data_IF_146397864783
#
_entry.id   IF_146397864783
#
_cell.length_a   1.000
_cell.length_b   1.000
_cell.length_c   1.000
_cell.angle_alpha   90.00
_cell.angle_beta   90.00
_cell.angle_gamma   90.00
#
_symmetry.space_group_name_H-M   'P 1'
#
loop_
_entity.id
_entity.type
_entity.pdbx_description
1 polymer ?
#
# COMPACT_ATOMS: atom_id res chain seq x y z
N UNK A 1 29.65 -39.32 -75.23
CA UNK A 1 28.67 -38.40 -75.39
C UNK A 1 28.21 -37.35 -73.98
N UNK A 2 28.59 -38.83 -73.07
CA UNK A 2 28.20 -38.81 -71.46
C UNK A 2 28.89 -37.62 -70.73
N UNK A 3 30.33 -37.60 -70.95
CA UNK A 3 31.72 -36.95 -70.18
C UNK A 3 30.92 -35.19 -70.86
N UNK A 4 31.04 -35.08 -71.62
CA UNK A 4 30.56 -33.57 -72.17
C UNK A 4 29.83 -32.49 -71.42
N UNK A 5 28.67 -33.43 -70.72
CA UNK A 5 27.31 -33.55 -69.87
C UNK A 5 27.67 -32.50 -69.05
N UNK A 6 28.69 -33.28 -68.23
CA UNK A 6 28.94 -33.01 -66.83
C UNK A 6 29.64 -31.64 -66.52
N UNK A 7 30.64 -31.31 -67.52
CA UNK A 7 31.53 -30.40 -67.29
C UNK A 7 31.00 -28.89 -67.38
N UNK A 8 29.94 -29.21 -68.21
CA UNK A 8 29.08 -27.73 -68.52
C UNK A 8 27.94 -27.36 -67.36
N UNK A 9 27.89 -28.74 -66.18
CA UNK A 9 26.96 -28.16 -64.87
C UNK A 9 27.47 -27.96 -64.12
N UNK A 10 29.42 -27.90 -64.42
CA UNK A 10 29.92 -27.47 -63.08
C UNK A 10 30.12 -26.14 -63.61
N UNK A 11 30.56 -25.48 -64.49
CA UNK A 11 31.24 -23.77 -64.47
C UNK A 11 29.77 -23.20 -64.29
N UNK A 12 28.21 -23.99 -64.20
CA UNK A 12 27.04 -22.46 -63.93
C UNK A 12 26.55 -22.71 -62.50
N UNK A 13 27.41 -23.84 -62.06
CA UNK A 13 27.02 -23.65 -60.37
C UNK A 13 28.12 -23.33 -59.76
N UNK A 14 29.39 -22.42 -60.80
CA UNK A 14 30.44 -21.68 -60.60
C UNK A 14 30.27 -19.96 -60.03
N UNK A 15 29.40 -20.08 -61.30
CA UNK A 15 29.05 -18.42 -62.08
C UNK A 15 27.83 -17.86 -60.91
N UNK A 16 26.94 -18.63 -60.13
CA UNK A 16 25.96 -17.96 -59.00
C UNK A 16 26.59 -18.18 -58.00
N UNK A 17 28.19 -18.80 -57.81
CA UNK A 17 28.51 -18.76 -56.55
C UNK A 17 28.80 -17.32 -56.22
N UNK A 18 28.77 -16.56 -57.18
CA UNK A 18 29.47 -14.88 -57.45
C UNK A 18 28.43 -14.17 -57.36
N UNK A 19 27.76 -14.33 -57.20
CA UNK A 19 26.33 -13.39 -56.74
C UNK A 19 26.37 -13.76 -55.68
N UNK A 20 27.16 -12.99 -54.54
CA UNK A 20 26.77 -13.00 -52.85
C UNK A 20 25.44 -12.71 -52.59
N UNK A 21 24.74 -13.77 -51.44
CA UNK A 21 23.19 -13.36 -51.13
C UNK A 21 23.17 -11.13 -51.38
N UNK A 22 22.14 -11.04 -51.82
CA UNK A 22 21.72 -9.77 -51.55
C UNK A 22 22.13 -9.08 -50.15
N UNK A 23 22.63 -8.41 -50.27
CA UNK A 23 22.84 -7.53 -48.52
C UNK A 23 22.01 -7.33 -48.37
N UNK A 24 21.25 -8.04 -47.29
CA UNK A 24 20.05 -7.83 -46.44
C UNK A 24 20.68 -6.42 -45.80
N UNK A 25 20.17 -6.04 -46.33
CA UNK A 25 20.22 -4.29 -45.86
C UNK A 25 19.93 -4.32 -44.32
N UNK A 26 20.88 -4.10 -43.30
CA UNK A 26 20.21 -4.10 -42.10
C UNK A 26 19.18 -2.98 -41.56
N UNK A 27 17.79 -3.31 -41.24
CA UNK A 27 17.21 -2.11 -41.43
C UNK A 27 17.31 -1.24 -40.35
N UNK A 28 17.05 0.39 -41.08
CA UNK A 28 17.66 0.99 -40.31
C UNK A 28 17.34 1.02 -38.76
N UNK A 29 18.82 1.40 -38.23
CA UNK A 29 18.13 1.59 -36.99
C UNK A 29 17.23 2.59 -36.31
N UNK A 30 16.42 1.74 -35.78
CA UNK A 30 14.79 2.47 -35.42
C UNK A 30 15.51 4.34 -34.73
N UNK A 31 14.64 5.20 -35.77
CA UNK A 31 15.14 6.58 -35.46
C UNK A 31 14.76 6.38 -34.10
N UNK A 32 14.89 6.93 -33.00
CA UNK A 32 15.02 7.62 -31.78
C UNK A 32 13.81 7.96 -31.94
N UNK A 33 12.49 8.64 -32.14
CA UNK A 33 11.17 9.22 -32.38
C UNK A 33 10.84 9.77 -31.04
N UNK A 34 11.06 10.97 -30.49
CA UNK A 34 10.48 11.64 -29.67
C UNK A 34 9.18 10.83 -28.93
N UNK A 35 9.01 10.76 -27.58
CA UNK A 35 7.62 10.17 -26.99
C UNK A 35 6.67 10.80 -27.58
N UNK A 36 5.79 11.17 -28.41
CA UNK A 36 4.85 11.04 -28.53
C UNK A 36 3.89 12.34 -27.27
N UNK A 37 3.98 13.85 -27.51
CA UNK A 37 2.69 14.75 -26.20
C UNK A 37 2.20 14.35 -25.88
N UNK A 38 1.67 14.44 -24.71
CA UNK A 38 0.58 13.97 -23.65
C UNK A 38 -0.51 14.46 -24.38
N UNK A 39 -1.12 15.64 -24.77
CA UNK A 39 -2.21 16.17 -25.98
C UNK A 39 -2.34 14.89 -27.34
N UNK A 40 -1.23 14.61 -27.76
CA UNK A 40 -1.74 13.42 -28.61
C UNK A 40 -1.77 12.17 -28.45
N UNK A 41 -1.25 11.56 -27.10
CA UNK A 41 -1.83 10.35 -26.96
C UNK A 41 -3.47 10.64 -26.30
N UNK A 42 -3.33 11.70 -25.35
CA UNK A 42 -4.71 11.80 -25.23
C UNK A 42 -6.25 12.15 -26.66
N UNK A 43 -5.38 12.42 -27.62
CA UNK A 43 -6.14 12.48 -28.83
C UNK A 43 -6.61 11.41 -29.29
N UNK A 44 -5.31 10.78 -29.63
CA UNK A 44 -5.40 8.73 -29.68
C UNK A 44 -6.46 8.31 -29.01
N UNK A 45 -6.19 8.42 -27.64
CA UNK A 45 -7.58 7.82 -26.42
C UNK A 45 -9.01 8.25 -26.79
N UNK A 46 -9.06 9.45 -27.34
CA UNK A 46 -10.14 10.03 -27.13
C UNK A 46 -10.81 9.15 -28.71
N UNK A 47 -9.97 9.24 -30.07
CA UNK A 47 -10.68 8.52 -31.26
C UNK A 47 -10.99 7.11 -30.69
N UNK A 48 -9.80 6.03 -30.22
CA UNK A 48 -10.22 4.73 -29.91
C UNK A 48 -10.93 4.61 -29.09
N UNK A 49 -11.16 5.02 -28.13
CA UNK A 49 -12.73 4.72 -26.99
C UNK A 49 -14.21 5.12 -28.14
N UNK A 50 -14.03 6.13 -28.99
CA UNK A 50 -15.13 6.31 -29.71
C UNK A 50 -15.43 5.31 -30.93
N UNK A 51 -14.09 4.76 -31.61
CA UNK A 51 -14.27 3.93 -32.31
C UNK A 51 -14.56 2.66 -31.90
N UNK A 52 -14.03 2.14 -30.71
CA UNK A 52 -14.65 1.23 -30.01
C UNK A 52 -15.89 1.26 -29.30
N UNK A 53 -16.55 2.05 -28.88
CA UNK A 53 -17.83 2.32 -28.59
C UNK A 53 -18.81 2.15 -29.78
N UNK A 54 -18.47 3.06 -30.98
CA UNK A 54 -19.47 2.51 -32.25
C UNK A 54 -19.22 1.31 -32.71
N UNK A 55 -18.35 -0.04 -32.53
CA UNK A 55 -18.28 -1.11 -32.37
C UNK A 55 -19.30 -1.98 -31.84
N UNK A 56 -19.61 -0.86 -30.49
CA UNK A 56 -20.51 -1.80 -29.68
C UNK A 56 -19.52 -2.08 -28.24
N UNK A 57 -18.34 -2.32 -28.32
CA UNK A 57 -16.86 -2.24 -27.43
C UNK A 57 -17.09 -1.91 -26.45
N UNK A 58 -16.95 -2.33 -25.35
CA UNK A 58 -16.44 -1.38 -24.17
C UNK A 58 -15.29 -1.12 -24.21
N UNK A 59 -14.40 -0.52 -22.95
CA UNK A 59 -13.03 -0.16 -23.39
C UNK A 59 -12.77 0.76 -21.89
N UNK A 60 -11.47 0.40 -21.68
CA UNK A 60 -10.94 1.56 -20.68
C UNK A 60 -9.52 1.53 -20.80
N UNK A 61 -9.07 2.96 -20.34
CA UNK A 61 -7.50 3.18 -20.61
C UNK A 61 -6.84 2.24 -19.42
N UNK A 62 -5.67 2.42 -19.65
CA UNK A 62 -4.56 2.10 -19.07
C UNK A 62 -3.19 2.32 -19.32
N UNK A 63 -2.19 1.84 -18.48
CA UNK A 63 -0.94 2.26 -18.47
C UNK A 63 -0.31 3.77 -18.32
N UNK A 64 0.89 4.42 -19.05
CA UNK A 64 1.32 5.56 -18.71
C UNK A 64 0.48 7.08 -19.12
N UNK A 65 -0.69 6.72 -20.09
CA UNK A 65 -1.89 8.08 -20.05
C UNK A 65 -2.65 7.80 -18.71
N UNK A 66 -2.85 6.58 -18.40
CA UNK A 66 -3.57 6.48 -17.19
C UNK A 66 -3.31 7.09 -15.98
N UNK A 67 -1.72 6.85 -15.57
CA UNK A 67 -0.92 6.90 -14.39
C UNK A 67 -0.87 8.93 -14.63
N UNK A 68 -0.22 9.60 -15.85
CA UNK A 68 -1.12 10.83 -15.93
C UNK A 68 -1.80 11.71 -15.73
N UNK A 69 -3.07 11.01 -16.18
CA UNK A 69 -4.54 11.16 -15.65
C UNK A 69 -4.86 11.30 -13.90
N UNK A 70 -4.38 10.41 -13.14
CA UNK A 70 -4.11 10.19 -12.24
C UNK A 70 -2.68 10.68 -10.86
N UNK A 71 -2.19 11.94 -11.56
CA UNK A 71 -1.31 12.44 -10.93
C UNK A 71 0.16 12.39 -11.18
N UNK A 72 0.85 11.99 -12.37
CA UNK A 72 2.15 11.64 -12.46
C UNK A 72 2.29 13.05 -13.00
N UNK A 73 3.13 13.80 -13.23
CA UNK A 73 3.17 14.97 -13.24
C UNK A 73 4.71 14.86 -14.38
N UNK A 74 5.50 14.12 -14.19
CA UNK A 74 7.16 14.24 -14.49
C UNK A 74 6.93 13.00 -16.00
N UNK A 75 5.87 12.18 -16.14
CA UNK A 75 6.22 11.04 -17.24
C UNK A 75 5.44 11.67 -18.41
N UNK A 76 5.99 11.84 -19.51
CA UNK A 76 4.90 11.84 -21.05
C UNK A 76 4.72 10.36 -21.13
N UNK A 77 3.46 9.90 -21.86
CA UNK A 77 2.93 8.77 -22.14
C UNK A 77 3.55 8.55 -23.51
N UNK A 78 4.27 7.08 -23.35
CA UNK A 78 5.33 6.59 -24.80
C UNK A 78 4.15 6.03 -25.57
N UNK A 79 2.72 4.88 -24.95
CA UNK A 79 1.98 4.35 -25.70
C UNK A 79 0.41 4.23 -24.99
N UNK A 80 -0.66 4.26 -25.89
CA UNK A 80 -1.79 4.14 -25.82
C UNK A 80 -2.10 2.55 -25.03
N UNK A 81 -2.50 2.41 -24.01
CA UNK A 81 -2.40 1.15 -23.27
C UNK A 81 -4.95 1.42 -22.84
N UNK A 82 -5.24 0.25 -23.83
CA UNK A 82 -6.51 -0.36 -24.02
C UNK A 82 -7.16 -1.37 -23.72
N UNK A 83 -7.90 -1.73 -22.59
CA UNK A 83 -8.34 -2.54 -22.14
C UNK A 83 -9.68 -2.78 -22.56
N UNK A 84 -9.53 -4.10 -23.36
CA UNK A 84 -10.88 -3.86 -23.79
C UNK A 84 -12.06 -5.27 -23.33
N UNK A 85 -13.02 -5.41 -23.35
CA UNK A 85 -14.19 -6.23 -22.97
C UNK A 85 -14.75 -6.88 -23.91
N UNK A 86 -15.26 -8.18 -23.99
CA UNK A 86 -15.83 -8.90 -25.61
C UNK A 86 -16.97 -8.83 -24.69
N UNK A 87 -18.15 -8.43 -26.06
CA UNK A 87 -19.44 -8.63 -26.01
C UNK A 87 -20.13 -9.74 -26.23
N UNK A 88 -19.12 -10.55 -26.65
CA UNK A 88 -19.29 -12.25 -26.47
C UNK A 88 -18.14 -13.63 -25.46
N UNK A 89 -19.22 -14.22 -24.88
CA UNK A 89 -18.19 -15.16 -24.05
C UNK A 89 -16.61 -15.83 -24.73
N UNK A 90 -16.23 -15.86 -26.12
CA UNK A 90 -15.90 -16.32 -26.64
C UNK A 90 -14.40 -15.45 -26.58
N UNK A 91 -13.16 -16.49 -26.69
CA UNK A 91 -11.53 -16.15 -27.04
C UNK A 91 -11.50 -14.58 -27.96
N UNK A 92 -11.69 -13.43 -27.65
CA UNK A 92 -11.31 -12.24 -28.57
C UNK A 92 -9.98 -12.61 -29.05
N UNK A 93 -9.82 -12.87 -30.78
CA UNK A 93 -8.83 -12.37 -31.42
C UNK A 93 -8.73 -11.25 -31.56
N UNK A 94 -7.23 -10.58 -31.21
CA UNK A 94 -7.09 -9.14 -30.70
C UNK A 94 -6.29 -8.53 -31.87
N UNK A 95 -6.08 -9.29 -32.98
CA UNK A 95 -5.32 -9.01 -34.24
C UNK A 95 -6.46 -8.81 -35.04
N UNK A 96 -7.71 -9.79 -35.18
CA UNK A 96 -8.48 -9.15 -36.20
C UNK A 96 -9.52 -7.99 -35.46
N UNK A 97 -9.58 -7.71 -33.72
CA UNK A 97 -9.83 -6.66 -33.37
C UNK A 97 -9.18 -5.37 -33.99
N UNK A 98 -7.68 -5.54 -34.03
CA UNK A 98 -6.84 -4.64 -34.80
C UNK A 98 -6.65 -4.05 -36.10
N UNK A 99 -6.76 -5.16 -36.49
CA UNK A 99 -7.82 -4.63 -38.16
C UNK A 99 -8.67 -4.08 -38.56
N UNK A 100 -9.96 -4.26 -37.44
CA UNK A 100 -11.18 -4.10 -37.89
C UNK A 100 -11.26 -2.38 -37.46
N UNK A 101 -10.65 -1.88 -36.25
CA UNK A 101 -10.47 -0.60 -36.00
C UNK A 101 -9.35 0.13 -37.08
N UNK A 102 -8.38 -0.65 -37.65
CA UNK A 102 -7.36 0.54 -38.93
C UNK A 102 -8.38 0.46 -40.11
N UNK A 103 -9.22 -1.01 -40.41
CA UNK A 103 -10.45 -0.83 -41.05
C UNK A 103 -11.24 0.39 -41.06
N UNK A 104 -11.79 1.07 -40.19
CA UNK A 104 -12.30 1.84 -39.96
C UNK A 104 -11.98 3.35 -40.48
N UNK A 105 -11.12 3.78 -40.10
CA UNK A 105 -10.70 4.82 -41.01
C UNK A 105 -9.41 4.33 -41.31
N UNK A 106 -8.53 4.21 -42.01
CA UNK A 106 -7.31 3.57 -42.31
C UNK A 106 -6.09 5.21 -42.62
N UNK A 107 -6.78 6.61 -42.38
CA UNK A 107 -6.42 7.87 -42.93
C UNK A 107 -5.76 8.16 -41.34
N UNK A 108 -6.40 7.39 -40.05
CA UNK A 108 -5.56 7.77 -38.61
C UNK A 108 -5.41 6.46 -38.36
N UNK A 109 -5.57 5.65 -38.45
CA UNK A 109 -4.77 3.95 -38.20
C UNK A 109 -4.27 3.22 -39.08
N UNK A 110 -3.26 2.28 -38.75
CA UNK A 110 -2.48 1.83 -39.54
C UNK A 110 -2.23 0.57 -38.30
N UNK A 111 -1.53 -0.83 -39.57
CA UNK A 111 -1.03 -1.77 -38.74
C UNK A 111 0.19 -2.02 -39.02
N UNK A 112 1.11 -2.24 -38.15
CA UNK A 112 2.97 -2.42 -38.85
C UNK A 112 3.04 -3.32 -38.61
N UNK A 113 3.77 -4.13 -39.02
CA UNK A 113 4.29 -5.39 -38.89
C UNK A 113 5.60 -5.34 -37.48
N UNK A 114 5.40 -5.81 -36.68
CA UNK A 114 6.31 -5.92 -35.42
C UNK A 114 7.72 -6.36 -36.19
N UNK A 115 7.92 -7.28 -36.86
CA UNK A 115 9.00 -7.80 -37.33
C UNK A 115 8.78 -8.06 -39.10
N UNK A 116 9.29 -8.71 -39.82
CA UNK A 116 9.05 -8.82 -41.19
C UNK A 116 8.66 -10.39 -41.06
N UNK A 117 8.61 -10.81 -39.59
CA UNK A 117 8.17 -12.50 -39.71
C UNK A 117 7.08 -12.58 -38.89
N UNK A 118 6.50 -11.38 -38.22
CA UNK A 118 5.25 -12.14 -37.61
C UNK A 118 4.07 -11.30 -38.08
N UNK A 119 3.66 -12.71 -37.45
CA UNK A 119 1.84 -12.44 -38.14
C UNK A 119 1.42 -11.97 -37.27
N UNK A 120 1.58 -11.10 -36.01
CA UNK A 120 1.35 -9.83 -35.49
C UNK A 120 1.76 -8.88 -36.19
N UNK A 121 0.46 -7.56 -35.66
CA UNK A 121 0.82 -6.31 -36.11
C UNK A 121 0.40 -5.31 -35.21
N UNK A 122 1.42 -4.46 -35.00
CA UNK A 122 1.18 -2.93 -33.81
C UNK A 122 -0.19 -2.55 -34.78
N UNK A 123 -1.21 -1.75 -33.85
CA UNK A 123 -1.84 -0.75 -34.07
C UNK A 123 -1.22 0.37 -33.81
N UNK A 124 -1.47 1.39 -34.82
CA UNK A 124 -1.15 2.24 -34.81
C UNK A 124 -2.14 3.95 -34.91
N UNK A 125 -1.61 4.67 -34.06
CA UNK A 125 -2.72 6.29 -34.52
C UNK A 125 -1.70 6.93 -35.23
N UNK A 126 -2.55 7.75 -36.25
CA UNK A 126 -1.47 8.96 -36.68
C UNK A 126 -2.30 10.03 -36.76
N UNK A 127 -2.16 11.15 -36.18
CA UNK A 127 -2.67 12.43 -36.02
C UNK A 127 -1.76 13.82 -36.37
N UNK A 128 -2.52 14.79 -36.39
CA UNK A 128 -1.39 16.21 -36.25
C UNK A 128 -1.55 16.78 -34.91
N UNK A 129 -0.87 17.22 -34.89
CA UNK A 129 -0.73 18.25 -33.30
C UNK A 129 0.76 19.66 -33.50
N UNK A 130 -0.25 20.69 -33.62
CA UNK A 130 0.99 21.95 -34.22
C UNK A 130 1.82 21.42 -35.44
N UNK A 131 0.64 21.45 -36.27
CA UNK A 131 1.39 20.84 -37.96
C UNK A 131 2.30 19.55 -37.44
N UNK A 132 2.47 19.17 -36.70
CA UNK A 132 3.99 17.81 -36.68
C UNK A 132 2.83 16.84 -36.65
N UNK A 133 3.12 15.98 -37.46
CA UNK A 133 2.79 14.36 -37.71
C UNK A 133 3.22 13.74 -36.50
N UNK A 134 1.88 12.71 -36.24
CA UNK A 134 2.32 12.18 -34.62
C UNK A 134 2.29 11.03 -34.50
N UNK A 135 2.52 9.98 -34.11
CA UNK A 135 2.75 8.59 -34.24
C UNK A 135 2.64 8.26 -32.59
N UNK A 136 1.37 6.91 -32.49
CA UNK A 136 1.05 6.78 -31.28
C UNK A 136 0.71 5.45 -31.55
N UNK A 137 1.38 4.35 -30.44
CA UNK A 137 1.53 3.00 -30.63
C UNK A 137 0.44 2.81 -29.49
N UNK A 138 -0.71 1.96 -29.95
CA UNK A 138 -1.96 1.83 -29.52
C UNK A 138 -1.71 -0.56 -29.06
N UNK A 139 -1.90 -0.75 -27.65
CA UNK A 139 -2.05 -1.34 -26.95
C UNK A 139 -3.02 -2.15 -26.69
N UNK A 140 -4.00 -2.90 -27.33
CA UNK A 140 -4.98 -3.32 -26.93
C UNK A 140 -4.85 -4.69 -26.07
N UNK A 141 -5.48 -4.74 -25.06
CA UNK A 141 -5.62 -5.71 -23.74
C UNK A 141 -6.45 -6.55 -23.02
N UNK A 142 -6.53 -7.66 -23.12
CA UNK A 142 -8.16 -7.96 -22.17
C UNK A 142 -7.84 -8.17 -20.90
N UNK A 143 -8.79 -8.60 -19.59
CA UNK A 143 -8.60 -8.54 -18.74
C UNK A 143 -8.06 -10.05 -18.01
N UNK A 144 -7.72 -10.58 -17.69
CA UNK A 144 -7.26 -11.77 -16.95
C UNK A 144 -6.44 -12.41 -17.62
N UNK A 145 -5.65 -11.85 -18.72
CA UNK A 145 -4.57 -12.00 -19.35
C UNK A 145 -3.23 -10.89 -18.91
N UNK A 146 -1.70 -11.67 -18.65
CA UNK A 146 -0.40 -11.00 -17.95
C UNK A 146 -0.61 -10.14 -17.21
N UNK A 147 -1.27 -11.01 -15.95
CA UNK A 147 -1.39 -10.90 -14.79
C UNK A 147 -2.45 -9.53 -14.89
N UNK A 148 -2.90 -9.21 -15.72
CA UNK A 148 -4.27 -8.21 -15.07
C UNK A 148 -5.21 -8.78 -14.09
N UNK A 149 -5.28 -7.91 -13.02
CA UNK A 149 -6.94 -8.43 -12.22
C UNK A 149 -8.15 -8.85 -12.94
N UNK A 150 -9.08 -9.65 -12.46
CA UNK A 150 -10.38 -9.59 -13.41
C UNK A 150 -11.02 -8.31 -12.51
N UNK A 151 -10.76 -7.42 -14.11
CA UNK A 151 -12.30 -5.66 -13.70
C UNK A 151 -12.90 -6.16 -14.23
N UNK A 152 -13.97 -5.66 -13.70
CA UNK A 152 -15.73 -5.96 -14.00
C UNK A 152 -15.71 -4.21 -14.68
N UNK A 153 -16.80 -4.52 -16.15
CA UNK A 153 -16.48 -3.03 -16.58
C UNK A 153 -17.50 -2.21 -15.63
N UNK A 154 -18.44 -2.62 -14.67
CA UNK A 154 -18.89 -1.31 -13.99
C UNK A 154 -18.15 -0.74 -12.91
N UNK A 155 -16.68 -0.88 -12.92
CA UNK A 155 -15.59 -0.22 -12.13
C UNK A 155 -14.66 0.94 -13.03
N UNK A 156 -15.17 0.92 -13.96
CA UNK A 156 -14.40 1.83 -14.92
C UNK A 156 -15.03 2.96 -15.01
N UNK A 157 -14.39 4.29 -14.47
CA UNK A 157 -14.89 5.62 -14.11
C UNK A 157 -14.43 6.36 -15.28
N UNK A 158 -14.99 7.39 -15.72
CA UNK A 158 -15.06 8.49 -16.91
C UNK A 158 -14.16 9.14 -15.87
N UNK A 159 -13.12 9.73 -16.56
CA UNK A 159 -11.97 10.84 -15.79
C UNK A 159 -11.67 11.70 -17.39
N UNK A 160 -11.93 12.91 -17.24
CA UNK A 160 -11.85 13.99 -17.95
C UNK A 160 -12.51 13.45 -19.81
N UNK A 161 -13.47 12.63 -19.75
CA UNK A 161 -14.39 12.10 -20.67
C UNK A 161 -13.85 10.94 -21.31
N UNK A 162 -12.43 10.03 -20.42
CA UNK A 162 -11.66 9.13 -21.21
C UNK A 162 -12.79 7.96 -19.97
N UNK A 163 -12.81 6.57 -20.52
CA UNK A 163 -12.91 5.73 -19.58
C UNK A 163 -11.52 4.94 -18.89
N UNK A 164 -11.34 5.26 -17.59
CA UNK A 164 -10.13 4.91 -17.79
C UNK A 164 -10.22 3.59 -16.17
N UNK A 165 -9.02 2.78 -16.10
CA UNK A 165 -9.25 1.57 -14.94
C UNK A 165 -9.45 2.11 -13.43
N UNK A 166 -9.90 1.02 -12.54
CA UNK A 166 -9.66 1.59 -11.67
C UNK A 166 -8.46 2.24 -11.07
N UNK A 167 -8.23 3.56 -10.00
CA UNK A 167 -6.94 3.54 -9.47
C UNK A 167 -6.33 2.63 -8.86
N UNK A 168 -6.88 1.63 -7.89
CA UNK A 168 -6.32 0.29 -7.21
C UNK A 168 -5.34 -0.22 -8.36
N UNK A 169 -6.16 -0.55 -9.26
CA UNK A 169 -5.42 -1.27 -10.56
C UNK A 169 -4.50 -0.70 -11.04
N UNK A 170 -4.54 0.43 -11.51
CA UNK A 170 -3.74 1.38 -12.25
C UNK A 170 -2.32 1.22 -11.08
N UNK A 171 -2.46 1.20 -9.93
CA UNK A 171 -0.94 1.17 -8.62
C UNK A 171 -0.43 -0.12 -8.52
N UNK A 172 -1.70 -1.39 -8.70
CA UNK A 172 -1.03 -2.52 -8.76
C UNK A 172 -0.24 -2.71 -9.64
N UNK A 173 -0.70 -2.24 -11.03
CA UNK A 173 0.24 -2.41 -12.41
C UNK A 173 1.31 -2.06 -12.39
N UNK A 174 1.69 -0.69 -11.55
CA UNK A 174 3.04 0.04 -11.94
C UNK A 174 3.60 -0.59 -10.77
N UNK A 175 3.32 -0.95 -9.23
CA UNK A 175 3.84 -1.95 -8.82
C UNK A 175 4.73 -3.19 -9.50
N UNK A 176 3.71 -3.83 -10.01
CA UNK A 176 3.85 -4.88 -10.80
C UNK A 176 5.57 -4.43 -11.77
N UNK A 177 5.07 -3.48 -12.29
CA UNK A 177 5.91 -2.99 -13.37
C UNK A 177 7.47 -2.49 -12.96
N UNK A 178 7.17 -1.89 -11.85
CA UNK A 178 8.35 -1.32 -11.35
C UNK A 178 9.57 -2.91 -10.56
N UNK A 179 8.28 -3.75 -10.13
CA UNK A 179 9.13 -5.00 -9.56
C UNK A 179 10.31 -5.80 -10.90
N UNK A 180 9.38 -5.68 -12.11
CA UNK A 180 9.52 -6.56 -13.19
C UNK A 180 10.98 -5.90 -13.92
N UNK A 181 11.37 -4.72 -13.64
CA UNK A 181 12.05 -3.84 -14.48
C UNK A 181 12.98 -3.32 -13.63
N UNK A 182 14.03 -4.43 -13.08
CA UNK A 182 15.68 -4.38 -13.01
C UNK A 182 16.23 -4.72 -14.80
N UNK A 183 17.06 -4.42 -15.17
CA UNK A 183 17.84 -3.59 -14.35
C UNK A 183 18.97 -2.14 -14.89
N UNK A 184 17.78 -1.12 -16.05
CA UNK A 184 18.22 0.31 -16.30
C UNK A 184 17.48 1.59 -15.21
N UNK A 185 18.91 1.95 -14.79
CA UNK A 185 17.95 2.83 -13.33
C UNK A 185 17.10 3.77 -13.65
N UNK A 186 17.24 4.30 -15.00
CA UNK A 186 16.28 5.78 -15.30
C UNK A 186 14.80 4.88 -15.15
N UNK A 187 14.40 3.92 -15.64
CA UNK A 187 12.94 3.56 -16.01
C UNK A 187 12.48 3.20 -14.19
N UNK A 188 13.19 2.93 -13.62
CA UNK A 188 13.07 2.64 -12.14
C UNK A 188 12.63 3.95 -11.25
N UNK A 189 13.89 4.41 -11.26
CA UNK A 189 13.31 6.01 -11.00
C UNK A 189 11.79 6.68 -11.15
N UNK A 190 12.09 6.41 -13.04
CA UNK A 190 10.26 7.31 -13.20
C UNK A 190 9.09 6.31 -12.58
N UNK A 191 9.20 4.83 -11.95
CA UNK A 191 8.40 4.31 -11.49
C UNK A 191 8.31 4.03 -10.42
N UNK A 192 9.24 4.74 -9.81
CA UNK A 192 9.11 5.46 -7.88
C UNK A 192 8.44 6.68 -7.91
N UNK A 193 8.54 7.92 -8.86
CA UNK A 193 8.47 9.28 -9.33
C UNK A 193 6.67 8.82 -9.58
N UNK A 194 6.13 7.87 -10.07
CA UNK A 194 5.36 7.72 -10.73
C UNK A 194 4.04 6.80 -9.60
N UNK A 195 4.82 6.35 -8.67
CA UNK A 195 3.61 5.42 -7.42
C UNK A 195 4.02 6.44 -6.65
N UNK A 196 4.72 7.11 -6.42
CA UNK A 196 4.55 8.80 -5.18
C UNK A 196 3.69 9.48 -5.74
N UNK A 197 3.38 10.16 -7.30
CA UNK A 197 2.80 11.04 -7.60
C UNK A 197 0.97 10.17 -6.99
N UNK A 198 0.74 8.97 -7.20
CA UNK A 198 -0.53 8.52 -7.37
C UNK A 198 -0.84 8.29 -5.92
N UNK A 199 0.01 8.35 -4.90
CA UNK A 199 0.24 8.07 -3.51
C UNK A 199 -0.42 9.48 -2.74
N UNK A 200 -0.04 10.15 -3.58
CA UNK A 200 -0.13 11.87 -2.81
C UNK A 200 -1.46 12.40 -3.50
N UNK A 201 -1.99 11.85 -4.59
CA UNK A 201 -3.37 12.32 -5.33
C UNK A 201 -4.50 12.26 -4.96
N UNK A 202 -5.38 13.15 -4.54
CA UNK A 202 -6.70 13.33 -3.97
C UNK A 202 -7.28 12.27 -4.34
N UNK A 203 -7.35 11.78 -5.38
CA UNK A 203 -8.40 10.29 -5.66
C UNK A 203 -7.89 9.14 -4.26
N UNK A 204 -6.66 9.61 -3.74
CA UNK A 204 -6.25 7.86 -3.15
C UNK A 204 -6.80 8.03 -1.68
N UNK A 205 -7.52 9.30 -1.17
CA UNK A 205 -8.40 9.73 0.05
C UNK A 205 -10.18 8.84 0.12
N UNK A 206 -10.92 8.47 -1.10
CA UNK A 206 -11.94 7.75 -1.12
C UNK A 206 -11.22 6.50 -1.30
N UNK A 207 -10.36 5.72 -1.55
CA UNK A 207 -9.68 4.45 -1.44
C UNK A 207 -9.33 4.21 -0.06
N UNK A 208 -9.05 5.38 0.97
CA UNK A 208 -8.60 4.91 2.40
C UNK A 208 -10.06 4.37 3.11
N UNK A 209 -11.17 4.89 2.27
CA UNK A 209 -12.28 4.28 3.02
C UNK A 209 -12.68 3.16 2.41
N UNK A 210 -12.90 3.12 0.69
CA UNK A 210 -13.45 1.82 0.49
C UNK A 210 -12.68 0.51 0.65
N UNK A 211 -11.05 0.77 0.90
CA UNK A 211 -10.62 -0.29 0.80
C UNK A 211 -10.42 -1.48 -0.42
N UNK A 212 -10.53 -1.36 -1.63
CA UNK A 212 -10.84 -2.38 -2.22
C UNK A 212 -9.69 -3.11 -3.04
N UNK A 213 -8.31 -3.24 -2.43
CA UNK A 213 -7.60 -4.39 -2.22
C UNK A 213 -8.04 -5.62 -1.77
N UNK A 214 -8.95 -5.40 -0.73
CA UNK A 214 -9.58 -6.60 0.39
C UNK A 214 -10.62 -7.05 -0.90
N UNK A 215 -11.27 -6.97 -1.35
CA UNK A 215 -12.22 -7.35 -2.41
C UNK A 215 -11.67 -8.26 -3.39
N UNK A 216 -12.19 -9.79 -3.28
CA UNK A 216 -12.23 -10.97 -3.86
C UNK A 216 -12.43 -10.27 -5.13
N UNK A 217 -13.45 -10.11 -5.89
CA UNK A 217 -13.64 -9.98 -7.02
C UNK A 217 -13.00 -8.80 -7.84
N UNK A 218 -12.10 -8.01 -7.37
CA UNK A 218 -10.78 -7.05 -8.00
C UNK A 218 -9.90 -7.54 -7.60
N UNK A 219 -9.01 -8.16 -6.55
CA UNK A 219 -8.12 -9.17 -6.36
C UNK A 219 -8.35 -9.92 -5.92
N UNK A 220 -8.09 -11.35 -6.65
CA UNK A 220 -7.78 -12.51 -6.16
C UNK A 220 -6.77 -12.66 -4.95
N UNK A 221 -6.41 -13.92 -4.39
CA UNK A 221 -5.79 -14.25 -3.24
C UNK A 221 -4.58 -14.12 -3.61
N UNK A 222 -4.31 -14.61 -4.37
CA UNK A 222 -2.68 -14.68 -5.44
C UNK A 222 -2.08 -13.12 -5.94
N UNK A 223 -3.17 -12.26 -6.04
CA UNK A 223 -3.03 -11.29 -6.64
C UNK A 223 -3.03 -9.98 -5.28
N UNK A 224 -3.33 -9.89 -4.33
CA UNK A 224 -3.54 -9.74 -3.12
C UNK A 224 -1.89 -9.79 -2.54
N UNK A 225 -1.46 -11.47 -2.81
CA UNK A 225 0.26 -11.87 -2.37
C UNK A 225 0.87 -10.89 -3.11
N UNK A 226 0.72 -11.10 -4.36
CA UNK A 226 1.90 -10.06 -5.12
C UNK A 226 2.01 -8.57 -5.02
N UNK A 227 0.83 -7.92 -4.34
CA UNK A 227 0.58 -6.70 -4.49
C UNK A 227 1.39 -6.39 -2.66
N UNK A 228 1.09 -7.76 -1.92
CA UNK A 228 1.88 -7.17 -0.97
C UNK A 228 3.17 -7.39 -0.83
N UNK A 229 4.16 -8.29 -1.68
CA UNK A 229 5.05 -8.66 -1.84
C UNK A 229 5.80 -7.31 -2.28
N UNK A 230 5.03 -6.91 -3.39
CA UNK A 230 5.90 -5.71 -4.48
C UNK A 230 5.76 -4.24 -3.44
N UNK A 231 5.05 -4.30 -2.46
CA UNK A 231 4.33 -2.93 -1.76
C UNK A 231 5.64 -2.92 -0.39
N UNK A 232 5.89 -4.32 0.23
CA UNK A 232 6.97 -4.47 0.59
C UNK A 232 8.56 -4.35 -0.03
N UNK A 233 8.76 -4.73 -1.25
CA UNK A 233 9.49 -4.77 -1.96
C UNK A 233 10.25 -2.89 -2.06
N UNK A 234 9.19 -2.33 -2.60
CA UNK A 234 9.13 -1.01 -3.18
C UNK A 234 9.20 -0.12 -1.24
N UNK A 235 8.83 -0.12 -0.55
CA UNK A 235 8.97 0.69 0.83
C UNK A 235 10.53 0.25 1.59
N UNK A 236 10.82 -0.92 1.37
CA UNK A 236 12.32 -1.49 1.17
C UNK A 236 13.19 -0.32 1.14
N UNK A 237 12.53 0.09 -0.42
CA UNK A 237 13.59 1.14 -1.12
C UNK A 237 13.50 2.70 -0.97
N UNK A 238 12.12 2.26 -0.68
CA UNK A 238 11.58 3.87 -0.41
C UNK A 238 10.78 4.14 1.02
N UNK A 239 10.99 4.18 2.02
CA UNK A 239 10.82 4.27 3.27
C UNK A 239 9.05 4.69 3.62
N UNK A 240 9.41 6.41 3.05
CA UNK A 240 8.57 7.26 3.39
C UNK A 240 7.56 7.19 2.82
N UNK A 241 7.19 6.17 1.54
CA UNK A 241 6.06 5.38 1.27
C UNK A 241 5.13 4.38 1.97
N UNK A 242 5.76 4.10 3.19
CA UNK A 242 4.84 3.20 4.40
C UNK A 242 3.91 3.69 4.77
N UNK A 243 3.84 5.26 5.40
CA UNK A 243 2.82 5.37 5.77
C UNK A 243 1.66 5.93 5.00
N UNK A 244 1.77 5.64 3.64
CA UNK A 244 0.98 6.16 2.43
C UNK A 244 0.23 4.61 2.53
N UNK A 245 1.15 3.71 2.25
CA UNK A 245 0.25 2.63 1.99
C UNK A 245 -0.69 2.15 3.19
N UNK A 246 0.09 2.24 4.32
CA UNK A 246 -0.41 1.74 5.56
C UNK A 246 -1.74 2.75 5.61
N UNK A 247 -1.95 4.12 5.37
CA UNK A 247 -3.36 4.88 5.38
C UNK A 247 -4.29 3.87 4.14
N UNK A 248 -3.83 3.21 3.67
CA UNK A 248 -4.22 2.36 2.36
C UNK A 248 -5.12 0.58 3.27
N UNK A 249 -4.49 0.78 4.91
CA UNK A 249 -4.71 -0.17 5.22
C UNK A 249 -4.58 -1.64 4.29
N UNK A 250 -3.35 -1.54 3.31
CA UNK A 250 -2.05 -2.11 2.85
C UNK A 250 -1.41 -2.80 3.63
N UNK A 251 -0.93 -4.06 3.72
CA UNK A 251 -0.03 -4.61 4.41
C UNK A 251 1.47 -4.05 4.39
N UNK A 252 1.93 -3.07 5.17
CA UNK A 252 3.29 -2.90 4.95
C UNK A 252 3.65 -3.37 6.42
N UNK A 253 4.25 -4.49 6.18
CA UNK A 253 4.95 -5.24 7.12
C UNK A 253 6.14 -4.44 8.05
N UNK A 254 6.11 -3.27 8.84
CA UNK A 254 7.01 -3.13 10.17
C UNK A 254 8.09 -4.08 9.92
N UNK A 255 9.18 -4.00 9.23
CA UNK A 255 10.40 -4.18 9.86
C UNK A 255 10.88 -4.08 11.34
N UNK A 256 10.99 -4.77 12.54
CA UNK A 256 10.90 -4.75 13.76
C UNK A 256 11.98 -3.46 13.74
N UNK A 257 12.88 -3.39 13.00
CA UNK A 257 13.67 -1.99 13.52
C UNK A 257 13.01 -0.74 13.10
N UNK A 258 12.30 -0.68 12.13
CA UNK A 258 11.42 0.70 11.81
C UNK A 258 10.16 0.73 12.90
N UNK A 259 9.16 -0.73 13.62
CA UNK A 259 8.87 -0.48 14.79
C UNK A 259 9.70 -0.45 16.11
N UNK A 260 11.05 -0.55 16.11
CA UNK A 260 11.84 0.11 17.32
C UNK A 260 12.43 1.66 16.96
N UNK A 261 12.83 1.97 15.84
CA UNK A 261 13.38 3.44 16.09
C UNK A 261 11.67 4.18 16.04
N UNK A 262 10.41 4.00 15.39
CA UNK A 262 9.05 4.67 15.80
C UNK A 262 8.79 4.49 17.27
N UNK A 263 9.45 3.87 17.82
CA UNK A 263 8.73 3.56 19.75
C UNK A 263 10.23 4.05 19.67
N UNK A 264 11.52 4.83 19.68
CA UNK A 264 11.95 5.83 20.60
C UNK A 264 12.34 7.36 20.25
N UNK A 265 10.86 7.79 19.50
CA UNK A 265 10.55 9.33 20.02
C UNK A 265 9.48 9.34 21.03
N UNK A 266 10.57 9.19 22.35
CA UNK A 266 9.34 10.18 23.56
C UNK A 266 9.11 11.61 23.64
N UNK A 267 7.65 11.24 23.50
CA UNK A 267 7.16 12.78 23.81
C UNK A 267 5.95 13.18 22.99
N UNK A 268 5.13 12.07 22.14
CA UNK A 268 3.53 12.39 21.56
C UNK A 268 3.06 12.68 22.08
N UNK A 269 2.61 12.01 23.45
CA UNK A 269 1.48 11.99 24.28
C UNK A 269 2.26 12.69 25.84
N UNK A 270 3.40 13.09 25.91
CA UNK A 270 3.97 13.88 27.55
C UNK A 270 4.91 14.59 26.91
N UNK A 271 3.76 15.99 27.73
CA UNK A 271 4.48 17.27 28.20
C UNK A 271 5.56 17.32 29.09
N UNK A 272 6.12 16.05 29.54
CA UNK A 272 6.66 15.89 30.56
C UNK A 272 8.23 15.44 30.59
N UNK A 273 9.36 15.94 31.05
CA UNK A 273 10.55 15.40 30.86
C UNK A 273 10.78 13.92 31.74
N UNK A 274 10.15 13.45 31.45
CA UNK A 274 10.24 11.49 31.79
C UNK A 274 10.69 10.67 30.89
N UNK A 275 11.39 10.23 30.91
CA UNK A 275 12.25 9.20 30.17
C UNK A 275 10.96 8.02 30.91
N UNK A 276 10.35 7.04 29.36
CA UNK A 276 9.72 6.43 29.72
C UNK A 276 9.96 4.86 29.92
N UNK A 277 9.75 4.42 31.39
CA UNK A 277 10.72 2.92 31.96
C UNK A 277 10.22 1.94 31.03
N UNK A 278 9.02 1.83 30.55
CA UNK A 278 8.37 0.45 30.04
C UNK A 278 7.55 0.67 28.69
N UNK A 279 7.96 0.17 27.06
CA UNK A 279 7.19 0.46 26.19
C UNK A 279 6.09 -0.58 26.07
N UNK A 280 4.83 -0.74 25.69
CA UNK A 280 3.86 -1.90 24.91
C UNK A 280 3.91 -1.75 23.93
N UNK A 281 4.37 -2.76 23.19
CA UNK A 281 4.29 -3.07 21.60
C UNK A 281 2.95 -4.17 22.02
N UNK A 282 2.04 -3.79 20.93
CA UNK A 282 0.88 -5.25 20.33
C UNK A 282 0.95 -5.37 19.29
N UNK A 283 0.89 -7.21 19.67
CA UNK A 283 1.20 -8.03 18.33
C UNK A 283 0.34 -8.69 18.01
N UNK A 284 -0.28 -8.82 16.79
CA UNK A 284 -0.99 -9.65 15.86
C UNK A 284 -0.78 -10.53 15.05
N UNK A 285 -1.35 -12.03 14.97
CA UNK A 285 -1.13 -13.15 14.20
C UNK A 285 -2.10 -12.85 13.12
N UNK A 286 -2.35 -12.71 12.01
CA UNK A 286 -3.61 -12.77 10.93
C UNK A 286 -3.59 -14.27 11.10
N UNK A 287 -2.81 -15.07 11.16
CA UNK A 287 -2.65 -16.62 10.54
C UNK A 287 -3.17 -18.00 11.52
N UNK A 288 -2.67 -17.38 12.90
CA UNK A 288 -2.97 -17.95 14.30
C UNK A 288 -4.11 -17.14 15.17
N UNK A 289 -4.71 -18.09 15.81
CA UNK A 289 -5.39 -17.67 17.06
C UNK A 289 -4.25 -17.34 18.87
N UNK A 290 -3.34 -18.24 18.13
CA UNK A 290 -1.76 -17.96 19.39
C UNK A 290 -0.80 -17.10 18.70
N UNK A 291 -0.23 -16.42 19.20
CA UNK A 291 0.87 -15.31 18.96
C UNK A 291 1.99 -16.32 20.25
N UNK A 292 3.51 -16.63 19.82
CA UNK A 292 4.20 -16.89 20.22
C UNK A 292 5.34 -15.77 20.74
N UNK A 293 4.96 -15.20 22.38
CA UNK A 293 5.50 -14.03 22.56
C UNK A 293 6.64 -13.75 22.84
N UNK A 294 7.21 -15.06 22.96
CA UNK A 294 8.82 -15.32 23.61
C UNK A 294 9.18 -15.88 22.31
N UNK A 295 9.10 -16.32 21.02
CA UNK A 295 9.44 -16.66 20.07
C UNK A 295 9.73 -15.40 19.16
N UNK A 296 8.53 -14.42 19.14
CA UNK A 296 8.34 -12.85 18.95
C UNK A 296 9.52 -12.10 18.85
N UNK A 297 9.74 -12.00 21.14
CA UNK A 297 10.98 -11.23 21.24
C UNK A 297 12.74 -11.99 21.15
N UNK A 298 12.25 -13.23 20.73
CA UNK A 298 13.68 -13.78 20.01
C UNK A 298 14.32 -13.54 19.10
N UNK A 299 13.29 -13.73 17.69
CA UNK A 299 13.02 -12.73 16.28
C UNK A 299 13.19 -11.45 16.52
N UNK A 300 13.11 -10.35 17.30
CA UNK A 300 13.19 -9.11 17.24
C UNK A 300 15.02 -8.94 17.72
N UNK A 301 15.03 -10.08 18.66
CA UNK A 301 16.62 -9.69 19.48
C UNK A 301 17.55 -9.91 18.28
N UNK A 302 17.06 -11.37 17.82
CA UNK A 302 18.13 -11.51 16.75
C UNK A 302 18.12 -11.14 15.86
N UNK A 303 17.24 -10.29 15.06
CA UNK A 303 16.80 -9.08 14.22
C UNK A 303 17.74 -7.78 14.58
N UNK A 304 18.06 -7.47 15.57
CA UNK A 304 18.69 -6.17 15.98
C UNK A 304 19.12 -6.40 17.42
N UNK A 305 20.78 -7.37 17.19
CA UNK A 305 20.87 -7.68 18.12
C UNK A 305 21.66 -6.67 19.01
N UNK A 306 21.60 -5.54 18.83
CA UNK A 306 22.71 -3.87 18.59
C UNK A 306 21.95 -3.57 19.84
N UNK A 307 20.56 -2.72 19.81
CA UNK A 307 19.84 -1.97 20.34
C UNK A 307 18.80 -2.91 21.29
N UNK A 308 18.61 -4.69 20.55
CA UNK A 308 17.78 -5.40 21.70
C UNK A 308 17.96 -6.25 22.16
N UNK A 309 17.85 -6.90 23.68
CA UNK A 309 18.84 -7.98 24.13
C UNK A 309 17.09 -8.58 24.94
N UNK A 310 17.57 -9.49 25.16
CA UNK A 310 16.47 -10.64 25.78
C UNK A 310 17.37 -10.84 27.35
N UNK A 311 17.23 -10.37 28.40
CA UNK A 311 16.95 -10.56 29.75
C UNK A 311 16.48 -11.59 30.40
N UNK A 312 17.31 -12.56 31.00
CA UNK A 312 16.55 -13.34 31.53
C UNK A 312 15.46 -13.11 33.19
N UNK A 313 14.58 -13.70 33.64
CA UNK A 313 13.94 -13.46 34.75
C UNK A 313 14.70 -12.88 36.20
N UNK A 314 14.89 -12.15 36.55
CA UNK A 314 15.66 -11.93 37.63
C UNK A 314 15.49 -12.31 39.01
N UNK A 315 13.92 -12.55 39.38
CA UNK A 315 13.59 -13.83 40.32
C UNK A 315 12.73 -14.77 39.55
N UNK A 316 13.22 -15.96 40.91
CA UNK A 316 12.49 -17.10 40.43
C UNK A 316 10.96 -16.91 40.33
N UNK A 317 10.00 -15.95 40.54
CA UNK A 317 8.72 -15.51 40.51
C UNK A 317 8.36 -15.19 39.53
N UNK A 318 9.52 -14.31 38.45
CA UNK A 318 9.59 -13.92 36.78
C UNK A 318 9.63 -15.26 35.84
N UNK A 319 8.34 -15.67 35.16
CA UNK A 319 8.24 -16.70 34.70
C UNK A 319 9.21 -16.53 33.17
N UNK A 320 9.20 -14.40 32.76
CA UNK A 320 8.89 -14.64 31.21
C UNK A 320 10.17 -13.55 30.89
N UNK A 321 10.73 -14.18 30.07
CA UNK A 321 12.08 -12.95 29.36
C UNK A 321 11.44 -11.81 29.39
N UNK A 322 12.29 -11.09 29.79
CA UNK A 322 12.20 -9.36 29.73
C UNK A 322 13.03 -8.51 28.50
N UNK A 323 12.21 -7.91 27.03
CA UNK A 323 13.13 -7.95 25.90
C UNK A 323 13.19 -6.49 26.18
N UNK A 324 14.47 -5.96 26.37
CA UNK A 324 14.90 -4.49 26.90
C UNK A 324 15.51 -3.93 25.09
N UNK A 325 15.60 -2.49 24.90
CA UNK A 325 15.92 -1.77 24.38
C UNK A 325 17.11 -0.74 25.09
N UNK A 326 18.39 -1.04 23.81
CA UNK A 326 19.79 -0.09 24.68
C UNK A 326 19.62 0.87 23.50
N UNK A 327 19.56 2.04 23.96
CA UNK A 327 20.22 3.45 23.45
C UNK A 327 21.80 2.62 22.99
N UNK A 328 22.30 3.91 21.48
CA UNK A 328 23.46 4.00 20.92
C UNK A 328 24.15 4.55 22.41
N UNK A 329 25.60 4.11 22.28
CA UNK A 329 26.50 4.67 22.76
C UNK A 329 26.80 6.47 23.38
N UNK A 330 26.12 6.97 22.60
CA UNK A 330 25.83 8.66 22.84
C UNK A 330 24.48 8.47 23.48
N UNK A 331 23.33 7.88 23.53
CA UNK A 331 22.77 7.44 24.47
C UNK A 331 22.67 6.81 25.73
N UNK A 332 23.27 6.95 26.33
CA UNK A 332 23.74 5.60 27.62
C UNK A 332 22.39 6.16 28.55
N UNK A 333 21.58 6.59 28.42
CA UNK A 333 20.69 6.90 29.38
C UNK A 333 18.90 6.53 28.94
N UNK A 334 19.30 5.25 27.48
CA UNK A 334 17.88 5.06 26.57
C UNK A 334 17.93 3.79 27.26
N UNK A 335 17.94 3.22 28.53
CA UNK A 335 17.84 1.72 28.38
C UNK A 335 16.36 1.84 29.22
N UNK A 336 15.36 0.77 28.28
CA UNK A 336 13.63 0.55 28.66
C UNK A 336 13.16 -0.75 28.35
N UNK A 337 11.99 -0.90 29.24
CA UNK A 337 12.05 -2.38 28.78
C UNK A 337 10.45 -2.59 27.85
N UNK A 338 11.13 -3.31 26.76
CA UNK A 338 9.91 -3.41 26.30
C UNK A 338 9.06 -4.62 26.31
N UNK A 339 7.44 -4.29 26.83
CA UNK A 339 6.21 -5.36 26.57
C UNK A 339 5.41 -5.54 25.72
N UNK A 340 5.50 -6.77 25.30
CA UNK A 340 4.82 -7.32 23.66
C UNK A 340 3.88 -8.05 24.91
N UNK A 341 2.59 -7.57 24.03
CA UNK A 341 1.14 -7.78 24.58
C UNK A 341 0.34 -8.54 22.99
N UNK A 342 -0.49 -9.40 23.24
CA UNK A 342 -1.44 -9.52 22.27
C UNK A 342 -2.72 -8.84 22.96
N UNK A 343 -3.60 -8.34 21.74
CA UNK A 343 -4.55 -7.40 22.09
C UNK A 343 -5.94 -8.75 22.17
N UNK A 344 -6.76 -8.13 23.32
CA UNK A 344 -7.89 -9.26 23.53
C UNK A 344 -7.09 -10.35 24.93
N UNK A 345 -5.51 -10.19 25.70
CA UNK A 345 -5.16 -10.10 26.39
C UNK A 345 -5.86 -9.62 27.56
N UNK A 346 -6.36 -9.75 29.02
CA UNK A 346 -6.23 -9.51 30.18
C UNK A 346 -6.36 -7.26 29.73
N UNK A 347 -7.61 -7.18 29.70
CA UNK A 347 -8.07 -5.52 30.18
C UNK A 347 -7.95 -4.93 29.00
N UNK A 348 -7.46 -4.94 27.78
CA UNK A 348 -7.07 -4.53 26.02
C UNK A 348 -8.59 -5.28 25.48
N UNK A 349 -8.95 -4.43 24.86
CA UNK A 349 -10.42 -4.39 23.65
C UNK A 349 -9.42 -5.53 21.88
N UNK A 350 -10.74 -6.02 21.97
CA UNK A 350 -10.26 -6.52 20.26
C UNK A 350 -9.67 -5.38 19.42
N UNK A 351 -8.41 -5.10 19.27
CA UNK A 351 -7.84 -3.88 18.19
C UNK A 351 -7.61 -4.76 17.22
N UNK A 352 -7.86 -4.33 16.39
CA UNK A 352 -7.73 -4.50 14.63
C UNK A 352 -6.83 -3.66 14.41
N UNK A 353 -5.63 -3.89 13.23
CA UNK A 353 -4.82 -3.24 12.65
C UNK A 353 -5.38 -1.12 12.00
N UNK A 354 -6.78 -1.62 11.86
CA UNK A 354 -7.16 -0.63 11.23
C UNK A 354 -7.65 0.56 12.10
N UNK A 355 -7.31 0.18 13.52
CA UNK A 355 -7.97 0.87 14.55
C UNK A 355 -6.58 1.28 14.88
N UNK A 356 -5.00 1.41 14.37
CA UNK A 356 -3.59 1.82 15.31
C UNK A 356 -3.83 3.30 13.87
N UNK A 357 -3.67 4.06 15.01
CA UNK A 357 -3.65 5.64 14.55
C UNK A 357 -1.72 5.33 14.12
N UNK A 358 -1.44 6.47 13.44
CA UNK A 358 -0.10 6.85 13.07
C UNK A 358 0.06 7.83 13.13
N UNK A 359 1.05 8.22 14.03
CA UNK A 359 1.72 9.90 14.54
C UNK A 359 3.06 9.80 14.31
N UNK A 360 3.75 10.97 13.01
CA UNK A 360 5.36 10.42 13.02
C UNK A 360 5.98 9.28 12.40
N UNK A 361 4.85 8.55 11.91
CA UNK A 361 5.67 7.17 11.23
C UNK A 361 5.20 6.05 12.37
N UNK A 362 5.19 6.53 13.46
CA UNK A 362 4.76 5.57 14.81
C UNK A 362 3.68 4.66 14.72
N UNK A 363 3.15 3.51 14.75
CA UNK A 363 1.58 2.85 14.77
C UNK A 363 1.96 3.41 16.49
N UNK A 364 0.58 3.75 17.13
CA UNK A 364 0.07 4.43 18.33
C UNK A 364 -1.55 3.71 18.43
N UNK A 365 -1.67 2.79 19.43
CA UNK A 365 -2.88 2.49 19.95
C UNK A 365 -4.30 3.69 19.90
N UNK A 366 -5.44 3.48 19.62
CA UNK A 366 -6.27 4.75 20.12
C UNK A 366 -6.03 5.50 21.22
N UNK A 367 -6.11 6.59 21.40
CA UNK A 367 -5.76 7.48 22.26
C UNK A 367 -6.79 6.95 23.91
N UNK A 368 -7.88 6.03 23.25
CA UNK A 368 -9.24 5.91 24.24
C UNK A 368 -8.67 4.80 25.23
N UNK A 369 -7.87 4.09 23.93
CA UNK A 369 -7.08 2.76 24.68
C UNK A 369 -6.02 3.22 25.55
N UNK A 370 -5.37 3.69 25.55
CA UNK A 370 -4.44 4.14 26.02
C UNK A 370 -4.85 4.89 27.52
N UNK A 371 -5.61 5.64 27.24
CA UNK A 371 -6.57 5.95 28.60
C UNK A 371 -6.76 5.13 29.16
N UNK A 372 -8.05 3.98 29.11
CA UNK A 372 -8.31 3.12 29.84
C UNK A 372 -7.35 2.04 30.55
N UNK A 373 -6.59 1.36 29.29
CA UNK A 373 -5.22 0.62 29.90
C UNK A 373 -4.60 1.21 31.46
N UNK A 374 -4.29 2.72 31.26
CA UNK A 374 -3.68 3.40 32.17
C UNK A 374 -4.64 3.63 33.32
N UNK A 375 -6.15 3.85 33.11
CA UNK A 375 -7.24 3.47 34.21
C UNK A 375 -7.53 2.40 34.80
N UNK A 376 -7.09 1.33 33.93
CA UNK A 376 -7.29 0.01 34.75
C UNK A 376 -5.85 -0.60 35.59
N UNK A 377 -4.73 0.20 34.77
CA UNK A 377 -3.50 -0.26 35.90
C UNK A 377 -3.84 0.57 37.09
N UNK A 378 -4.55 1.69 37.18
CA UNK A 378 -4.66 2.91 38.55
C UNK A 378 -5.54 1.60 39.48
N UNK A 379 -6.85 1.27 38.60
CA UNK A 379 -7.94 0.36 39.58
C UNK A 379 -7.08 -0.93 40.53
N UNK A 380 -6.45 -1.50 39.91
CA UNK A 380 -5.34 -2.98 39.94
C UNK A 380 -4.69 -2.30 41.03
N UNK A 381 -3.80 -0.94 41.23
CA UNK A 381 -3.03 -1.13 42.10
C UNK A 381 -3.50 -0.34 43.14
N UNK A 382 -4.99 0.11 42.96
CA UNK A 382 -5.78 0.82 44.23
C UNK A 382 -6.74 -0.59 44.93
N UNK A 383 -6.81 -1.48 44.30
CA UNK A 383 -7.28 -2.94 44.83
C UNK A 383 -6.27 -3.81 46.23
N UNK A 384 -5.20 -3.49 45.16
CA UNK A 384 -4.16 -3.75 46.39
C UNK A 384 -3.19 -2.87 47.23
N UNK A 385 -3.58 -2.07 47.27
CA UNK A 385 -2.66 -0.59 47.94
C UNK A 385 -3.22 -0.97 49.93
N UNK A 386 -4.36 -1.67 49.70
CA UNK A 386 -4.27 -2.13 51.05
C UNK A 386 -3.08 -2.83 51.99
N UNK A 387 -2.20 -3.16 51.04
CA UNK A 387 -1.02 -3.72 51.46
C UNK A 387 -0.23 -2.15 51.40
N UNK A 388 0.24 -1.54 52.98
CA UNK A 388 0.88 -0.36 53.02
C UNK A 388 2.55 -0.17 51.75
N UNK A 389 3.12 -0.84 51.05
CA UNK A 389 4.66 -0.64 50.32
C UNK A 389 3.80 -0.21 49.14
N UNK A 390 2.93 0.68 48.29
CA UNK A 390 2.25 0.94 46.62
C UNK A 390 2.03 2.13 46.70
N UNK A 391 2.07 2.71 48.00
CA UNK A 391 1.18 4.62 47.70
C UNK A 391 2.38 5.17 46.62
N UNK A 392 3.18 5.68 46.49
CA UNK A 392 4.00 6.12 45.34
C UNK A 392 3.47 5.82 43.97
N UNK A 393 3.24 4.65 43.95
CA UNK A 393 2.98 4.34 42.25
C UNK A 393 1.76 4.46 41.62
N UNK A 394 0.53 4.36 43.11
CA UNK A 394 -0.78 5.08 43.13
C UNK A 394 -0.98 6.55 42.95
N UNK A 395 -0.58 7.56 43.18
CA UNK A 395 -0.65 8.56 42.96
C UNK A 395 0.16 9.19 41.76
N UNK A 396 1.10 8.08 41.25
CA UNK A 396 1.91 8.67 39.90
C UNK A 396 0.97 8.07 38.97
N UNK A 397 0.15 7.00 39.44
CA UNK A 397 -0.87 6.58 37.89
C UNK A 397 -2.52 7.91 38.54
N UNK A 398 -2.39 8.32 39.01
CA UNK A 398 -3.93 9.08 38.88
C UNK A 398 -3.05 10.32 38.41
N UNK A 399 -2.25 10.95 38.56
CA UNK A 399 -1.57 12.08 37.88
C UNK A 399 -1.41 11.75 36.29
N UNK A 400 -1.17 10.07 36.01
CA UNK A 400 -0.55 9.91 34.78
C UNK A 400 -2.73 10.15 33.68
N UNK A 401 -3.36 9.60 34.70
CA UNK A 401 -4.66 9.53 34.27
C UNK A 401 -5.42 10.92 33.68
N UNK A 402 -5.00 11.73 35.13
CA UNK A 402 -5.34 13.36 34.85
C UNK A 402 -4.63 13.71 33.50
N UNK A 403 -3.70 13.65 33.25
CA UNK A 403 -3.01 14.24 32.60
C UNK A 403 -3.13 13.86 30.77
N UNK A 404 -3.70 12.94 30.88
CA UNK A 404 -4.20 12.12 29.78
C UNK A 404 -5.64 12.60 29.30
N UNK A 405 -6.61 12.70 30.72
CA UNK A 405 -7.72 13.48 30.36
C UNK A 405 -7.67 14.83 30.07
N UNK A 406 -7.11 15.50 30.45
CA UNK A 406 -6.60 16.99 30.14
C UNK A 406 -6.11 17.02 28.43
N UNK A 407 -5.09 16.37 27.91
CA UNK A 407 -4.98 16.37 26.49
C UNK A 407 -5.70 15.61 25.82
N UNK A 408 -6.66 14.82 26.07
CA UNK A 408 -7.72 14.68 25.47
C UNK A 408 -8.45 15.75 25.05
N UNK A 409 -9.08 16.27 25.84
CA UNK A 409 -9.74 17.67 25.89
C UNK A 409 -8.93 18.37 24.60
N UNK A 410 -7.87 19.19 24.88
CA UNK A 410 -6.93 19.90 23.81
C UNK A 410 -6.54 19.27 22.57
N UNK A 411 -6.64 17.73 22.44
CA UNK A 411 -6.42 17.44 21.18
C UNK A 411 -7.81 16.71 20.45
N UNK A 412 -8.91 16.21 20.93
CA UNK A 412 -9.88 15.10 21.02
C UNK A 412 -11.38 16.23 20.79
N UNK A 413 -11.31 17.33 21.30
CA UNK A 413 -13.30 17.81 21.52
C UNK A 413 -13.37 18.62 20.00
N UNK A 414 -12.33 18.31 18.54
CA UNK A 414 -12.70 18.68 17.69
C UNK A 414 -12.82 17.87 16.41
N UNK A 415 -11.99 16.64 16.90
CA UNK A 415 -12.42 15.37 15.88
C UNK A 415 -13.21 14.90 16.24
N UNK A 416 -13.83 13.52 14.97
CA UNK A 416 -14.69 12.70 15.12
C UNK A 416 -14.71 12.32 16.55
N UNK A 417 -15.80 12.40 17.45
CA UNK A 417 -15.86 12.18 19.03
C UNK A 417 -15.40 10.18 18.57
N UNK A 418 -14.40 10.27 19.50
CA UNK A 418 -14.69 8.03 19.53
C UNK A 418 -15.76 8.16 19.58
N UNK A 419 -16.62 7.33 19.02
CA UNK A 419 -18.02 7.27 19.58
C UNK A 419 -18.28 6.24 20.41
N UNK A 420 -18.00 6.40 21.60
CA UNK A 420 -18.68 5.04 22.55
C UNK A 420 -19.51 4.29 22.33
N UNK A 421 -20.10 4.85 21.73
CA UNK A 421 -21.68 4.03 21.28
C UNK A 421 -21.18 3.47 19.75
N UNK A 422 -21.49 2.70 19.28
CA UNK A 422 -21.44 1.56 18.01
C UNK A 422 -20.09 1.02 17.93
N UNK A 423 -19.00 1.49 18.46
CA UNK A 423 -17.95 1.15 18.44
C UNK A 423 -17.70 -0.13 18.74
N UNK A 424 -17.16 -1.16 16.74
CA UNK A 424 -16.92 -2.42 17.32
C UNK A 424 -15.92 -3.01 18.10
N UNK A 425 -15.11 -1.79 18.60
CA UNK A 425 -13.47 -2.45 19.27
C UNK A 425 -14.07 -2.66 20.93
N UNK A 426 -15.06 -2.22 21.55
CA UNK A 426 -15.28 -2.79 22.59
C UNK A 426 -16.36 -3.43 23.04
N UNK A 427 -16.51 -4.79 23.50
CA UNK A 427 -17.44 -5.31 23.86
C UNK A 427 -18.36 -4.93 24.95
N UNK A 428 -19.46 -5.22 25.17
CA UNK A 428 -20.83 -4.58 25.95
C UNK A 428 -19.96 -4.80 27.45
N UNK A 429 -19.89 -6.14 27.64
CA UNK A 429 -19.09 -6.69 28.93
C UNK A 429 -17.82 -5.61 29.02
N UNK A 430 -16.98 -5.01 28.42
CA UNK A 430 -15.90 -4.33 28.71
C UNK A 430 -16.05 -2.86 28.88
N UNK A 431 -16.91 -2.52 28.01
CA UNK A 431 -17.57 -1.04 27.97
C UNK A 431 -18.24 -1.16 29.79
N UNK A 432 -18.76 -2.06 30.09
CA UNK A 432 -19.66 -1.67 31.72
C UNK A 432 -18.00 -2.07 32.68
N UNK A 433 -17.21 -2.71 32.58
CA UNK A 433 -15.98 -2.95 33.35
C UNK A 433 -15.35 -1.64 33.22
N UNK A 434 -15.45 -1.25 31.78
CA UNK A 434 -14.44 0.33 32.05
C UNK A 434 -15.51 1.57 32.39
N UNK A 435 -16.97 1.67 32.75
CA UNK A 435 -17.35 2.29 33.42
C UNK A 435 -17.57 2.28 34.93
N UNK A 436 -17.29 0.86 35.56
CA UNK A 436 -17.21 0.77 36.84
C UNK A 436 -16.07 1.24 37.30
N UNK A 437 -14.86 1.56 36.59
CA UNK A 437 -13.68 1.89 36.85
C UNK A 437 -13.78 3.52 36.79
N UNK A 438 -14.29 3.95 35.80
CA UNK A 438 -14.56 5.37 35.69
C UNK A 438 -15.04 5.85 37.09
N UNK A 439 -16.03 5.15 37.45
CA UNK A 439 -17.17 5.28 38.58
C UNK A 439 -16.19 5.47 39.78
N UNK A 440 -15.10 4.54 39.90
CA UNK A 440 -14.98 4.62 40.87
C UNK A 440 -13.82 5.42 41.32
N UNK A 441 -12.79 5.77 40.23
CA UNK A 441 -12.15 6.90 39.42
C UNK A 441 -12.61 8.35 40.18
N UNK A 442 -13.88 8.22 39.77
CA UNK A 442 -14.33 9.62 39.72
C UNK A 442 -14.83 10.25 41.28
N UNK A 443 -15.73 9.21 41.86
CA UNK A 443 -15.40 9.02 43.57
C UNK A 443 -14.79 9.16 44.50
N UNK A 444 -13.19 8.75 43.46
CA UNK A 444 -11.98 9.29 44.65
C UNK A 444 -11.43 10.59 43.87
N UNK A 445 -11.34 11.10 42.75
CA UNK A 445 -11.22 12.27 42.25
C UNK A 445 -12.29 12.77 41.58
N UNK A 446 -13.12 13.66 42.50
CA UNK A 446 -14.24 14.12 41.84
C UNK A 446 -14.21 15.41 40.42
N UNK A 447 -13.24 16.25 40.99
CA UNK A 447 -12.36 16.81 39.42
C UNK A 447 -12.77 16.55 38.34
N UNK A 448 -12.43 15.17 38.49
CA UNK A 448 -12.14 14.77 36.76
C UNK A 448 -13.50 14.38 35.99
N UNK A 449 -14.63 14.27 36.88
CA UNK A 449 -16.42 13.38 35.84
C UNK A 449 -16.04 14.60 34.96
N UNK A 450 -16.03 15.82 35.00
CA UNK A 450 -16.37 16.38 33.77
C UNK A 450 -15.29 15.98 32.62
N UNK A 451 -14.81 15.68 33.12
CA UNK A 451 -13.25 15.41 31.61
C UNK A 451 -13.91 14.23 30.79
N UNK A 452 -14.40 13.18 31.75
CA UNK A 452 -14.86 12.10 31.52
C UNK A 452 -15.89 12.21 30.36
N UNK A 453 -17.01 13.11 30.96
CA UNK A 453 -18.07 13.26 30.25
C UNK A 453 -17.59 14.39 28.88
N UNK A 454 -16.81 15.26 29.10
CA UNK A 454 -16.47 15.44 27.78
C UNK A 454 -15.55 14.94 26.55
N UNK A 455 -14.94 13.88 27.29
CA UNK A 455 -14.89 12.59 25.77
C UNK A 455 -15.59 11.99 26.16
N UNK A 456 -16.91 11.77 26.14
CA UNK A 456 -18.56 10.99 25.66
C UNK A 456 -18.19 9.61 26.88
N UNK A 457 -17.72 9.92 27.78
CA UNK A 457 -17.65 8.56 28.61
C UNK A 457 -18.89 8.81 29.72
N UNK A 458 -20.18 7.84 29.89
CA UNK A 458 -21.19 8.05 30.97
C UNK A 458 -20.01 7.85 32.73
N UNK A 459 -20.22 9.13 33.06
CA UNK A 459 -20.13 8.61 34.63
C UNK A 459 -21.53 8.13 35.51
N UNK A 460 -21.40 6.98 35.88
CA UNK A 460 -23.10 6.54 36.91
C UNK A 460 -21.87 6.85 37.95
N UNK A 461 -22.97 7.82 39.29
CA UNK A 461 -22.92 8.05 40.38
C UNK A 461 -22.60 6.47 41.67
N UNK A 462 -21.26 6.26 41.57
CA UNK A 462 -21.58 4.62 42.37
C UNK A 462 -22.29 4.85 43.86
N UNK A 463 -22.70 6.54 44.61
CA UNK A 463 -23.39 6.55 45.69
C UNK A 463 -24.42 7.46 45.44
N UNK A 464 -26.06 7.31 45.56
CA UNK A 464 -26.80 8.24 45.14
C UNK A 464 -27.08 9.30 46.13
#
# INVERSE_FOLDING_TARGET
MSHHLKQKSRSRKQELAASGPPKTETPPPRETENPPPYQAVRAAATVVTRTLSAMGIKCAIFGSLAYKMYGSTDREPETLGVLVWSPTAEKYDLQLLRSQIADTDFTIFSLRAKNPRSKESDLWYHGRWKDKDLHCQIIITVPGIQNFPGISINRVSLVDGLPLIPIPIALFLLLVQWERKTPSGTKKLQYISDIGAMLASSHMEELNIRRPWREPGLFSVETQQILTDNIQGYCCIVPKAMGAFGRLGLPVNFSCESAARAVIQPGLYSDSARNPKNINVLVWSLKSRHVDLEGVKEKMAARDSIHLTIVPPVAPSQRKLALWYRGSEEDKHTHFRIEIRVPAMIGLPKLMPNHINEINNISLVPFAVALLDTLAKWDFDCLRAGEKRDIPDVHRRVNDVQRMLKLGHAQYASRDKLSWEGNIIFSNTYRETVRQKIGRFCDMYPVTTHDWRLLGFETIPTTP
#
